data_IF_330003827253
#
_entry.id   IF_330003827253
#
_cell.length_a   1.000
_cell.length_b   1.000
_cell.length_c   1.000
_cell.angle_alpha   90.00
_cell.angle_beta   90.00
_cell.angle_gamma   90.00
#
_symmetry.space_group_name_H-M   'P 1'
#
loop_
_entity.id
_entity.type
_entity.pdbx_description
1 polymer ?
#
# COMPACT_ATOMS: atom_id res chain seq x y z
N UNK A 1 -39.29 -23.98 -6.33
CA UNK A 1 -38.57 -22.18 -5.78
C UNK A 1 -39.91 -21.65 -5.28
N UNK A 2 -41.49 -21.79 -5.39
CA UNK A 2 -42.69 -21.35 -5.00
C UNK A 2 -42.80 -21.74 -3.68
N UNK A 3 -42.74 -23.17 -3.90
CA UNK A 3 -43.39 -24.06 -2.38
C UNK A 3 -42.31 -23.30 -1.16
N UNK A 4 -41.14 -23.54 -1.78
CA UNK A 4 -40.17 -23.23 -0.46
C UNK A 4 -40.23 -21.53 -0.08
N UNK A 5 -40.45 -20.74 -0.87
CA UNK A 5 -40.61 -19.39 -0.43
C UNK A 5 -41.99 -19.42 0.78
N UNK A 6 -43.13 -20.23 0.32
CA UNK A 6 -44.08 -20.54 1.10
C UNK A 6 -43.91 -21.33 2.37
N UNK A 7 -42.94 -21.93 2.24
CA UNK A 7 -42.44 -22.65 3.64
C UNK A 7 -41.43 -21.49 4.97
N UNK A 8 -40.84 -20.40 4.06
CA UNK A 8 -40.38 -19.28 4.36
C UNK A 8 -41.04 -18.58 4.76
N UNK A 9 -42.31 -17.85 4.83
CA UNK A 9 -43.15 -17.17 5.30
C UNK A 9 -43.42 -16.27 4.52
N UNK A 10 -43.27 -16.81 3.10
CA UNK A 10 -43.75 -15.69 1.75
C UNK A 10 -44.85 -15.98 1.08
N UNK A 11 -46.08 -14.69 0.75
CA UNK A 11 -47.64 -15.11 0.02
C UNK A 11 -46.90 -14.33 -1.56
N UNK A 12 -47.81 -15.10 -2.23
CA UNK A 12 -47.73 -15.09 -3.54
C UNK A 12 -49.00 -13.78 -3.94
N UNK A 13 -48.70 -12.79 -4.34
CA UNK A 13 -49.47 -11.71 -4.37
C UNK A 13 -48.44 -10.97 -5.97
N UNK A 14 -49.37 -11.11 -7.15
CA UNK A 14 -49.16 -10.76 -8.67
C UNK A 14 -49.26 -9.26 -8.53
N UNK A 15 -49.51 -8.00 -7.64
CA UNK A 15 -49.35 -6.61 -7.37
C UNK A 15 -48.22 -6.39 -7.02
N UNK A 16 -47.14 -7.34 -6.42
CA UNK A 16 -46.32 -6.76 -5.39
C UNK A 16 -45.73 -5.97 -5.83
N UNK A 17 -45.02 -5.38 -5.28
CA UNK A 17 -44.35 -4.10 -6.05
C UNK A 17 -42.84 -3.67 -5.32
N UNK A 18 -41.43 -2.61 -5.22
CA UNK A 18 -41.04 -2.39 -4.66
C UNK A 18 -41.19 -1.27 -3.56
N UNK A 19 -41.92 -1.68 -2.50
CA UNK A 19 -42.76 -0.90 -1.46
C UNK A 19 -42.85 -1.88 0.25
N UNK A 20 -42.46 -1.23 1.29
CA UNK A 20 -42.50 -1.55 2.32
C UNK A 20 -43.73 -2.45 2.72
N UNK A 21 -44.59 -2.38 1.97
CA UNK A 21 -46.18 -3.10 2.44
C UNK A 21 -46.21 -4.38 1.38
N UNK A 22 -45.44 -4.62 0.70
CA UNK A 22 -45.46 -5.76 -0.10
C UNK A 22 -43.57 -6.67 0.73
N UNK A 23 -43.70 -6.41 1.78
CA UNK A 23 -42.56 -6.79 2.27
C UNK A 23 -43.08 -8.85 2.50
N UNK A 24 -42.26 -9.68 2.72
CA UNK A 24 -42.26 -10.94 2.53
C UNK A 24 -43.49 -11.16 1.91
N UNK A 25 -43.56 -10.88 0.35
CA UNK A 25 -44.03 -11.47 -0.66
C UNK A 25 -43.53 -11.46 -2.25
N UNK A 26 -43.77 -12.53 -2.59
CA UNK A 26 -43.32 -12.72 -3.84
C UNK A 26 -44.41 -12.73 -5.59
N UNK A 27 -44.07 -12.71 -6.43
CA UNK A 27 -44.31 -12.89 -7.69
C UNK A 27 -43.88 -13.52 -8.47
N UNK A 28 -44.59 -14.10 -9.59
CA UNK A 28 -44.24 -14.87 -10.52
C UNK A 28 -44.55 -14.05 -11.68
N UNK A 29 -44.15 -13.98 -12.60
CA UNK A 29 -44.19 -13.21 -14.32
C UNK A 29 -43.79 -14.38 -15.54
N UNK A 30 -43.98 -14.42 -16.09
CA UNK A 30 -44.11 -14.80 -17.25
C UNK A 30 -43.85 -14.78 -18.33
N UNK A 31 -42.51 -14.58 -19.26
CA UNK A 31 -42.44 -13.61 -20.62
C UNK A 31 -42.69 -14.50 -21.74
N UNK A 32 -43.80 -14.53 -22.40
CA UNK A 32 -43.99 -15.75 -22.99
C UNK A 32 -43.21 -15.60 -24.16
N UNK A 33 -43.01 -14.14 -24.61
CA UNK A 33 -42.43 -14.06 -26.06
C UNK A 33 -41.09 -14.79 -25.96
N UNK A 34 -39.98 -14.80 -24.55
CA UNK A 34 -39.11 -15.61 -24.45
C UNK A 34 -38.74 -16.80 -23.71
N UNK A 35 -39.93 -17.41 -23.29
CA UNK A 35 -40.08 -18.76 -23.08
C UNK A 35 -39.55 -18.42 -21.60
N UNK A 36 -39.20 -17.31 -20.35
CA UNK A 36 -38.96 -17.20 -19.38
C UNK A 36 -39.60 -16.61 -18.32
N UNK A 37 -40.15 -18.02 -17.45
CA UNK A 37 -40.09 -17.62 -16.11
C UNK A 37 -39.32 -16.83 -15.09
N UNK A 38 -39.66 -15.55 -14.68
CA UNK A 38 -39.24 -14.93 -13.23
C UNK A 38 -39.62 -14.91 -12.27
N UNK A 39 -38.82 -15.38 -11.04
CA UNK A 39 -39.78 -15.07 -9.68
C UNK A 39 -39.14 -13.87 -9.08
N UNK A 40 -39.56 -12.92 -8.58
CA UNK A 40 -39.74 -11.44 -8.01
C UNK A 40 -40.00 -11.68 -6.45
N UNK A 41 -38.93 -11.51 -5.76
CA UNK A 41 -38.93 -11.96 -4.25
C UNK A 41 -38.76 -10.25 -3.93
N UNK A 42 -39.60 -10.32 -2.72
CA UNK A 42 -39.78 -8.49 -1.81
C UNK A 42 -39.19 -9.17 -0.44
N UNK A 43 -38.14 -9.03 0.02
CA UNK A 43 -37.47 -9.34 1.68
C UNK A 43 -38.11 -8.29 2.36
N UNK A 44 -37.95 -8.61 3.74
CA UNK A 44 -38.81 -7.86 4.50
C UNK A 44 -36.83 -7.13 5.09
N UNK A 45 -36.97 -5.93 5.14
CA UNK A 45 -35.48 -5.33 5.05
C UNK A 45 -35.69 -4.80 6.65
N UNK A 46 -35.26 -5.59 8.21
CA UNK A 46 -35.33 -4.96 9.11
C UNK A 46 -34.17 -4.08 9.00
N UNK A 47 -34.26 -3.03 8.81
CA UNK A 47 -32.95 -1.51 9.50
C UNK A 47 -32.96 -1.97 11.13
N UNK A 48 -31.73 -1.26 11.42
CA UNK A 48 -31.44 -1.12 12.81
C UNK A 48 -32.83 -0.54 13.60
N UNK A 49 -33.56 -1.04 14.50
CA UNK A 49 -34.59 -0.26 15.20
C UNK A 49 -34.41 1.80 14.99
N UNK A 50 -35.20 2.12 14.13
CA UNK A 50 -35.90 3.87 14.66
C UNK A 50 -36.90 3.16 15.59
N UNK A 51 -36.63 3.52 16.82
CA UNK A 51 -37.22 3.79 17.63
C UNK A 51 -37.95 5.71 17.29
N UNK A 52 -39.29 5.49 17.47
CA UNK A 52 -40.70 6.46 17.61
C UNK A 52 -40.56 7.33 18.16
N UNK A 53 -39.88 8.69 17.90
CA UNK A 53 -41.17 9.67 17.21
C UNK A 53 -40.64 11.29 17.51
N UNK A 54 -41.25 11.99 16.46
CA UNK A 54 -40.94 13.14 16.20
C UNK A 54 -40.06 14.81 16.27
N UNK A 55 -40.51 15.20 15.17
CA UNK A 55 -40.07 16.71 14.66
C UNK A 55 -38.77 16.50 13.73
N UNK A 56 -39.30 17.61 12.77
CA UNK A 56 -38.39 17.76 11.66
C UNK A 56 -37.70 19.17 12.23
N UNK A 57 -37.09 19.34 11.09
CA UNK A 57 -36.14 20.61 10.85
C UNK A 57 -34.09 20.51 11.75
N UNK A 58 -33.41 20.43 10.70
CA UNK A 58 -31.95 20.91 11.16
C UNK A 58 -31.06 20.06 10.71
N UNK A 59 -30.93 20.16 8.99
CA UNK A 59 -29.48 19.95 8.37
C UNK A 59 -28.48 20.86 8.94
N UNK A 60 -27.47 20.42 10.38
CA UNK A 60 -26.50 20.62 10.81
C UNK A 60 -25.48 19.50 11.28
N UNK A 61 -24.74 19.25 10.71
CA UNK A 61 -23.06 19.23 11.40
C UNK A 61 -23.09 18.10 12.02
N UNK A 62 -22.91 16.48 11.92
CA UNK A 62 -22.68 15.68 13.17
C UNK A 62 -21.28 15.03 12.34
N UNK A 63 -20.44 16.39 12.73
CA UNK A 63 -18.95 15.63 13.23
C UNK A 63 -18.89 16.25 14.92
N UNK A 64 -18.19 15.00 15.32
CA UNK A 64 -17.51 14.96 16.63
C UNK A 64 -17.86 14.12 17.74
N UNK A 65 -16.98 13.15 17.70
CA UNK A 65 -17.01 12.09 18.72
C UNK A 65 -17.68 10.59 18.72
N UNK A 66 -17.81 10.02 17.99
CA UNK A 66 -17.39 8.27 18.17
C UNK A 66 -15.88 7.78 17.97
N UNK A 67 -15.10 7.71 18.85
CA UNK A 67 -13.79 7.39 18.98
C UNK A 67 -13.49 5.98 17.73
N UNK A 68 -14.01 5.83 16.63
CA UNK A 68 -13.81 5.17 15.96
C UNK A 68 -12.08 5.76 15.19
N UNK A 69 -10.98 4.68 15.70
CA UNK A 69 -10.12 4.78 14.90
C UNK A 69 -9.92 4.75 13.25
N UNK A 70 -9.71 5.27 12.47
CA UNK A 70 -9.19 4.55 11.25
C UNK A 70 -8.48 3.68 11.05
N UNK A 71 -9.03 2.09 10.23
CA UNK A 71 -8.37 0.76 9.74
C UNK A 71 -7.37 1.47 9.63
N UNK A 72 -6.88 2.36 8.65
CA UNK A 72 -5.31 2.67 8.70
C UNK A 72 -5.29 4.26 8.87
N UNK A 73 -4.30 4.72 10.15
CA UNK A 73 -3.57 5.78 10.18
C UNK A 73 -3.31 6.69 9.26
N UNK A 74 -4.29 8.47 8.85
CA UNK A 74 -3.92 8.68 8.27
C UNK A 74 -2.31 9.20 7.68
N UNK A 75 -1.70 9.10 9.28
CA UNK A 75 -0.11 10.20 9.29
C UNK A 75 0.48 8.73 8.57
N UNK A 76 0.10 7.63 8.62
CA UNK A 76 0.65 6.35 8.31
C UNK A 76 0.71 6.31 6.39
N UNK A 77 2.53 5.85 5.82
CA UNK A 77 2.63 5.81 4.66
C UNK A 77 1.22 4.82 4.15
N UNK A 78 0.62 3.77 4.88
CA UNK A 78 -0.76 3.01 3.95
C UNK A 78 -1.80 3.56 4.00
N UNK A 79 -2.38 4.72 5.29
CA UNK A 79 -3.10 6.03 5.06
C UNK A 79 -2.92 6.68 3.92
N UNK A 80 -1.65 7.66 4.01
CA UNK A 80 -1.42 8.40 2.84
C UNK A 80 -1.55 7.64 1.66
N UNK A 81 -1.53 6.55 1.11
CA UNK A 81 -1.41 5.88 -0.22
C UNK A 81 -3.04 5.45 -0.53
N UNK A 82 -3.91 4.82 0.30
CA UNK A 82 -5.18 4.93 0.57
C UNK A 82 -6.24 5.86 -0.20
N UNK A 83 -5.54 7.36 0.93
CA UNK A 83 -6.46 7.99 0.62
C UNK A 83 -6.18 9.60 -0.63
N UNK A 84 -4.89 9.38 -0.98
CA UNK A 84 -4.20 9.99 -1.79
C UNK A 84 -5.44 10.11 -2.93
N UNK A 85 -5.26 11.37 -3.75
CA UNK A 85 -5.53 10.73 -5.00
C UNK A 85 -4.22 10.46 -6.46
N UNK A 86 -4.35 10.36 -7.25
CA UNK A 86 -3.83 9.78 -8.18
C UNK A 86 -2.36 10.56 -8.21
N UNK A 87 -2.76 12.05 -8.67
CA UNK A 87 -1.93 13.22 -9.02
C UNK A 87 -0.93 13.19 -7.77
N UNK A 88 -1.73 13.17 -6.37
CA UNK A 88 -0.57 13.51 -5.15
C UNK A 88 0.23 12.26 -4.77
N UNK A 89 -0.66 10.37 -5.31
CA UNK A 89 0.33 9.73 -5.16
C UNK A 89 1.74 9.45 -6.16
N UNK A 90 1.27 10.63 -7.49
CA UNK A 90 2.47 10.39 -8.09
C UNK A 90 3.60 11.63 -7.66
N UNK A 91 3.18 12.60 -6.88
CA UNK A 91 4.31 13.63 -6.95
C UNK A 91 5.16 12.54 -5.16
N UNK A 92 3.96 11.95 -4.50
CA UNK A 92 4.80 11.31 -3.38
C UNK A 92 5.36 10.56 -3.77
N UNK A 93 5.01 9.85 -4.59
CA UNK A 93 6.38 8.45 -5.56
C UNK A 93 8.02 9.40 -5.58
N UNK A 94 7.41 10.17 -6.71
CA UNK A 94 8.54 11.04 -7.18
C UNK A 94 9.59 11.41 -6.09
N UNK A 95 8.46 12.15 -5.01
CA UNK A 95 9.88 12.77 -3.90
C UNK A 95 9.90 12.35 -2.96
N UNK A 96 9.37 10.95 -2.53
CA UNK A 96 9.72 10.19 -1.37
C UNK A 96 10.03 8.63 -1.28
N UNK A 97 9.61 7.96 -2.90
CA UNK A 97 10.27 6.68 -3.20
C UNK A 97 11.42 6.42 -4.62
N UNK A 98 12.10 7.82 -4.16
CA UNK A 98 13.32 7.66 -4.96
C UNK A 98 14.46 6.68 -5.60
N UNK A 99 14.20 5.98 -4.51
CA UNK A 99 15.15 4.21 -4.83
C UNK A 99 13.91 3.26 -5.16
N UNK A 100 14.75 1.97 -6.09
CA UNK A 100 14.07 1.09 -6.61
C UNK A 100 13.41 0.20 -5.04
N UNK A 101 14.38 0.22 -4.07
CA UNK A 101 13.60 -0.34 -2.72
C UNK A 101 12.45 0.58 -2.64
N UNK A 102 12.45 1.22 -1.99
CA UNK A 102 11.46 2.31 -1.74
C UNK A 102 10.47 2.19 -2.20
N UNK A 103 10.45 2.14 -3.92
CA UNK A 103 9.08 1.88 -4.09
C UNK A 103 8.55 0.48 -4.38
N UNK A 104 9.71 -1.07 -4.45
CA UNK A 104 8.95 -1.90 -4.03
C UNK A 104 8.42 -1.85 -2.48
N UNK A 105 8.71 -1.30 -1.30
CA UNK A 105 8.26 -1.03 -0.58
C UNK A 105 6.69 -0.54 -0.40
N UNK A 106 6.68 0.32 -1.19
CA UNK A 106 5.05 1.16 -1.57
C UNK A 106 4.28 0.32 -2.59
N UNK A 107 4.87 -0.67 -3.27
CA UNK A 107 4.09 -1.53 -3.64
C UNK A 107 3.78 -2.94 -2.88
N UNK A 108 4.57 -3.11 -1.80
CA UNK A 108 3.99 -4.09 -0.86
C UNK A 108 2.79 -3.78 -0.33
N UNK A 109 3.29 -2.22 0.38
CA UNK A 109 2.45 -1.28 1.29
C UNK A 109 0.56 -1.62 0.69
N UNK A 110 0.89 -1.11 -0.77
CA UNK A 110 -0.21 -1.39 -1.46
C UNK A 110 -1.29 -2.84 -1.71
N UNK A 111 -0.07 -3.69 -1.57
CA UNK A 111 -0.99 -5.26 -1.53
C UNK A 111 -1.53 -5.31 0.26
N UNK A 112 -0.65 -5.06 1.02
CA UNK A 112 -1.75 -5.11 2.39
C UNK A 112 -2.86 -4.15 2.44
N UNK A 113 -3.06 -2.97 1.44
CA UNK A 113 -4.29 -2.46 1.56
C UNK A 113 -5.03 -3.24 1.24
N UNK A 114 -4.85 -3.66 -0.43
CA UNK A 114 -6.06 -4.54 -1.10
C UNK A 114 -6.31 -5.49 -0.25
N UNK A 115 -5.25 -6.15 0.46
CA UNK A 115 -5.97 -7.38 1.27
C UNK A 115 -6.90 -7.09 2.38
N UNK A 116 -6.43 -5.81 3.36
CA UNK A 116 -7.30 -5.05 4.20
C UNK A 116 -8.79 -4.87 3.49
N UNK A 117 -8.53 -4.24 2.19
CA UNK A 117 -10.07 -3.90 1.32
C UNK A 117 -11.18 -5.26 1.01
N UNK A 118 -10.01 -6.37 0.44
CA UNK A 118 -11.09 -7.66 0.07
C UNK A 118 -11.41 -8.35 1.57
N UNK A 119 -10.92 -8.15 2.49
CA UNK A 119 -11.37 -8.24 4.23
C UNK A 119 -12.71 -8.15 4.30
N UNK A 120 -12.65 -7.00 4.38
CA UNK A 120 -13.98 -6.01 4.34
C UNK A 120 -15.18 -6.02 3.42
N UNK A 121 -15.06 -6.52 1.85
CA UNK A 121 -15.63 -6.84 0.47
C UNK A 121 -16.38 -8.17 1.01
N UNK A 122 -15.51 -8.98 1.72
CA UNK A 122 -15.69 -10.19 2.46
C UNK A 122 -16.83 -10.48 3.57
N UNK A 123 -16.95 -9.01 4.46
CA UNK A 123 -17.83 -9.22 5.37
C UNK A 123 -19.03 -8.88 5.16
N UNK A 124 -19.11 -8.00 4.04
CA UNK A 124 -20.24 -7.60 3.03
C UNK A 124 -20.84 -9.10 2.59
N UNK A 125 -20.02 -9.88 2.02
CA UNK A 125 -20.53 -10.84 1.47
C UNK A 125 -21.28 -11.82 1.93
N UNK A 126 -20.71 -11.50 3.18
CA UNK A 126 -21.15 -12.66 3.99
C UNK A 126 -22.92 -12.66 4.88
N UNK A 127 -22.80 -10.80 4.81
CA UNK A 127 -23.97 -10.14 5.32
C UNK A 127 -23.23 -9.84 6.87
N UNK A 128 -22.41 -9.61 6.73
CA UNK A 128 -21.43 -9.60 8.09
C UNK A 128 -21.76 -7.88 8.23
N UNK A 129 -22.39 -6.96 9.25
CA UNK A 129 -22.10 -5.48 9.24
C UNK A 129 -20.74 -5.15 9.22
N UNK A 130 -20.32 -3.95 9.17
CA UNK A 130 -19.13 -3.38 9.14
C UNK A 130 -19.40 -2.60 10.00
N UNK A 131 -18.25 -2.40 10.53
CA UNK A 131 -18.10 -1.11 11.96
C UNK A 131 -17.92 0.12 11.22
N UNK A 132 -18.16 1.22 11.84
CA UNK A 132 -17.97 2.31 11.55
C UNK A 132 -16.43 2.99 10.81
N UNK A 133 -15.27 2.19 10.91
CA UNK A 133 -14.14 2.74 10.93
C UNK A 133 -14.20 1.81 9.43
N UNK A 134 -14.59 0.79 9.40
CA UNK A 134 -14.66 -0.58 7.92
C UNK A 134 -15.02 -0.02 7.22
N UNK A 135 -16.67 0.71 7.33
CA UNK A 135 -17.27 1.31 6.55
C UNK A 135 -16.74 2.59 5.93
N UNK A 136 -16.07 3.26 6.73
CA UNK A 136 -15.31 5.18 6.39
C UNK A 136 -14.38 4.79 5.02
N UNK A 137 -13.76 3.76 5.87
CA UNK A 137 -12.27 3.20 4.67
C UNK A 137 -12.95 2.40 3.56
N UNK A 138 -13.64 1.14 3.42
CA UNK A 138 -14.38 1.02 2.28
C UNK A 138 -15.33 1.87 0.87
N UNK A 139 -15.85 3.24 1.73
CA UNK A 139 -16.67 4.15 1.05
C UNK A 139 -15.67 4.70 0.56
N UNK A 140 -14.27 4.46 1.15
CA UNK A 140 -13.40 5.90 0.31
C UNK A 140 -12.04 5.41 -0.09
N UNK A 141 -12.11 4.06 -0.10
CA UNK A 141 -10.79 3.41 -0.80
C UNK A 141 -11.27 2.77 -1.82
N UNK A 142 -11.07 2.73 -3.17
CA UNK A 142 -11.59 2.19 -4.21
C UNK A 142 -10.60 0.59 -4.60
N UNK A 143 -10.75 -0.38 -5.05
CA UNK A 143 -10.29 -1.22 -5.52
C UNK A 143 -9.20 -0.95 -6.84
N UNK A 144 -9.86 -0.23 -7.51
CA UNK A 144 -9.73 -0.18 -8.84
C UNK A 144 -8.42 1.10 -9.15
N UNK A 145 -8.39 1.99 -8.40
CA UNK A 145 -7.90 3.06 -7.90
C UNK A 145 -6.21 2.75 -6.96
N UNK A 146 -6.26 1.45 -6.41
CA UNK A 146 -5.10 0.82 -6.01
C UNK A 146 -4.70 0.10 -6.65
N UNK A 147 -5.23 -0.19 -7.69
CA UNK A 147 -4.39 -1.18 -8.91
C UNK A 147 -3.98 -0.18 -10.06
N UNK A 148 -4.74 1.03 -10.09
CA UNK A 148 -3.61 2.03 -11.09
C UNK A 148 -2.04 2.40 -10.64
N UNK A 149 -2.91 2.95 -9.29
CA UNK A 149 -1.21 3.29 -8.39
C UNK A 149 -0.70 2.12 -8.35
N UNK A 150 -0.67 0.43 -8.39
CA UNK A 150 -0.09 -0.24 -8.05
C UNK A 150 0.39 -0.61 -10.01
N UNK A 151 0.03 -0.52 -10.65
CA UNK A 151 0.52 -0.33 -11.92
C UNK A 151 1.34 0.89 -12.17
N UNK A 152 1.11 2.06 -12.11
CA UNK A 152 2.32 2.95 -11.77
C UNK A 152 3.32 2.80 -11.19
N UNK A 153 3.29 2.29 -10.25
CA UNK A 153 4.52 1.91 -9.65
C UNK A 153 5.58 1.15 -10.04
N UNK A 154 4.78 -0.11 -10.77
CA UNK A 154 5.35 -1.03 -11.16
C UNK A 154 6.04 -0.20 -12.03
N UNK A 155 5.50 -0.13 -12.77
CA UNK A 155 5.88 0.74 -14.57
C UNK A 155 7.30 2.21 -13.72
N UNK A 156 7.10 2.38 -12.73
CA UNK A 156 8.26 3.50 -12.35
C UNK A 156 8.99 2.44 -11.97
N UNK A 157 9.43 1.33 -11.72
CA UNK A 157 10.23 0.13 -10.70
C UNK A 157 10.82 -0.14 -12.56
N UNK A 158 10.16 -0.83 -13.22
CA UNK A 158 10.38 -1.39 -14.56
C UNK A 158 11.53 -0.47 -15.28
N UNK A 159 11.11 0.81 -15.26
CA UNK A 159 11.85 1.80 -15.93
C UNK A 159 12.89 2.41 -15.25
N UNK A 160 12.96 2.42 -14.36
CA UNK A 160 14.14 2.68 -13.08
C UNK A 160 15.19 1.39 -13.14
N UNK A 161 14.80 0.02 -13.50
CA UNK A 161 15.66 -0.67 -13.84
C UNK A 161 16.68 -0.67 -15.74
N UNK A 162 15.63 -0.17 -16.36
CA UNK A 162 15.90 0.21 -17.64
C UNK A 162 16.74 1.23 -17.96
N UNK A 163 16.17 1.95 -17.39
CA UNK A 163 17.50 3.32 -17.36
C UNK A 163 18.36 3.14 -16.59
N UNK A 164 19.15 2.04 -15.99
CA UNK A 164 19.98 1.74 -15.25
C UNK A 164 20.42 2.78 -13.84
N UNK A 165 19.28 3.13 -13.23
CA UNK A 165 19.75 4.26 -12.50
C UNK A 165 18.79 3.26 -10.92
N UNK A 166 19.91 1.92 -10.55
CA UNK A 166 20.15 1.19 -9.14
C UNK A 166 21.68 1.72 -8.55
N UNK A 167 20.47 1.50 -7.66
CA UNK A 167 21.76 1.28 -6.14
C UNK A 167 22.45 -0.04 -6.37
N UNK A 168 23.99 0.06 -5.86
CA UNK A 168 24.46 -0.71 -5.46
C UNK A 168 23.40 -2.17 -4.78
N UNK A 169 23.06 -1.83 -3.74
CA UNK A 169 22.85 -2.75 -3.17
C UNK A 169 21.33 -3.37 -3.79
N UNK A 170 20.69 -2.49 -4.56
CA UNK A 170 19.53 -3.12 -5.20
C UNK A 170 19.68 -3.72 -6.68
N UNK A 171 20.80 -3.22 -6.83
CA UNK A 171 21.49 -4.50 -8.00
C UNK A 171 21.64 -5.39 -7.74
N UNK A 172 22.59 -6.19 -6.67
CA UNK A 172 22.52 -7.09 -5.54
C UNK A 172 21.29 -7.65 -5.63
N UNK A 173 20.50 -7.24 -4.57
CA UNK A 173 19.03 -8.06 -4.48
C UNK A 173 18.63 -8.34 -5.68
N UNK A 174 18.61 -7.41 -6.44
CA UNK A 174 17.64 -7.84 -8.06
C UNK A 174 18.85 -9.33 -8.94
N UNK A 175 19.43 -9.34 -9.35
CA UNK A 175 20.99 -10.41 -9.45
C UNK A 175 20.31 -11.44 -8.55
N UNK A 176 20.55 -11.46 -7.04
CA UNK A 176 20.00 -12.47 -6.05
C UNK A 176 18.53 -12.89 -6.23
N UNK A 177 17.64 -12.52 -6.84
CA UNK A 177 16.04 -12.94 -6.93
C UNK A 177 16.39 -13.16 -8.54
N UNK A 178 17.38 -13.05 -9.54
CA UNK A 178 17.25 -14.01 -10.88
C UNK A 178 17.88 -14.79 -10.12
N UNK A 179 18.96 -15.09 -9.48
CA UNK A 179 19.60 -16.21 -9.66
C UNK A 179 18.93 -17.14 -8.68
N UNK A 180 18.17 -17.02 -7.79
CA UNK A 180 16.62 -17.79 -6.85
C UNK A 180 15.94 -18.20 -8.04
N UNK A 181 15.37 -17.81 -9.05
CA UNK A 181 14.41 -17.99 -9.95
C UNK A 181 15.00 -18.66 -10.76
N UNK A 182 16.78 -18.65 -11.60
CA UNK A 182 17.05 -19.68 -12.45
C UNK A 182 17.70 -20.64 -11.62
N UNK A 183 18.12 -21.34 -9.97
CA UNK A 183 17.82 -22.34 -9.73
C UNK A 183 16.42 -23.38 -9.88
N UNK A 184 15.17 -22.67 -9.22
CA UNK A 184 14.08 -23.14 -9.63
C UNK A 184 13.92 -23.29 -11.10
N UNK A 185 13.84 -22.89 -11.91
CA UNK A 185 13.52 -23.38 -12.85
C UNK A 185 14.60 -24.28 -13.80
N UNK A 186 16.25 -24.33 -13.50
CA UNK A 186 16.86 -25.69 -13.71
C UNK A 186 16.60 -26.30 -12.97
N UNK A 187 15.97 -26.76 -11.78
CA UNK A 187 15.63 -27.80 -11.07
C UNK A 187 14.13 -28.24 -11.80
N UNK A 188 13.34 -27.28 -11.71
CA UNK A 188 11.92 -28.08 -12.68
C UNK A 188 12.30 -28.33 -14.31
N UNK A 189 13.49 -28.35 -14.88
CA UNK A 189 13.70 -28.05 -16.06
C UNK A 189 14.44 -30.24 -15.97
N UNK A 190 15.23 -30.04 -15.05
CA UNK A 190 16.00 -31.14 -14.53
C UNK A 190 14.74 -32.17 -14.51
N UNK A 191 13.82 -31.94 -14.03
CA UNK A 191 12.12 -32.60 -13.66
C UNK A 191 11.51 -33.51 -14.30
N UNK A 192 11.49 -32.01 -14.86
CA UNK A 192 10.34 -32.06 -16.00
C UNK A 192 11.23 -33.08 -17.05
N UNK A 193 12.67 -33.39 -17.90
CA UNK A 193 13.58 -34.22 -18.58
C UNK A 193 13.36 -35.50 -18.40
N UNK A 194 13.43 -35.70 -16.47
CA UNK A 194 13.54 -36.64 -16.12
C UNK A 194 11.96 -37.74 -16.05
N UNK A 195 11.26 -36.86 -16.13
CA UNK A 195 9.69 -37.12 -16.41
C UNK A 195 9.37 -37.21 -17.84
N UNK A 196 9.92 -36.84 -18.17
CA UNK A 196 9.69 -37.20 -20.27
C UNK A 196 9.07 -36.17 -20.47
N UNK A 197 8.92 -34.88 -19.89
CA UNK A 197 7.91 -34.00 -20.70
C UNK A 197 8.52 -32.86 -21.29
N UNK A 198 9.23 -33.56 -22.60
CA UNK A 198 9.39 -32.71 -23.96
C UNK A 198 9.29 -31.13 -23.94
N UNK A 199 8.00 -30.90 -24.01
CA UNK A 199 7.49 -30.32 -24.19
C UNK A 199 7.44 -28.70 -23.00
N UNK A 200 7.22 -29.21 -22.04
CA UNK A 200 7.57 -28.64 -20.46
C UNK A 200 9.00 -28.75 -20.36
N UNK A 201 9.73 -28.91 -20.88
CA UNK A 201 11.48 -28.95 -20.81
C UNK A 201 11.33 -27.97 -21.58
N UNK A 202 11.28 -27.99 -22.95
CA UNK A 202 11.69 -26.55 -23.92
C UNK A 202 10.88 -25.51 -23.23
N UNK A 203 9.93 -25.14 -22.92
CA UNK A 203 9.08 -24.34 -22.11
C UNK A 203 10.14 -23.41 -21.22
N UNK A 204 10.50 -24.62 -20.16
CA UNK A 204 11.30 -23.63 -19.20
C UNK A 204 12.86 -23.33 -19.32
N UNK A 205 13.49 -24.15 -20.77
CA UNK A 205 14.86 -23.60 -21.80
C UNK A 205 14.50 -21.84 -22.01
N UNK A 206 13.19 -21.61 -22.48
CA UNK A 206 12.75 -20.75 -22.84
C UNK A 206 12.64 -19.18 -21.49
N UNK A 207 12.53 -19.65 -20.92
CA UNK A 207 12.28 -18.97 -19.54
C UNK A 207 13.76 -19.00 -18.94
N UNK A 208 14.51 -19.71 -18.91
CA UNK A 208 15.70 -19.85 -18.41
C UNK A 208 16.38 -18.73 -19.32
N UNK A 209 16.81 -18.95 -20.50
CA UNK A 209 17.48 -17.61 -21.06
C UNK A 209 16.63 -16.56 -21.13
N UNK A 210 15.25 -15.97 -21.05
CA UNK A 210 14.87 -14.87 -20.55
C UNK A 210 15.66 -14.43 -19.38
N UNK A 211 15.71 -15.16 -18.30
CA UNK A 211 16.23 -15.32 -16.90
C UNK A 211 17.77 -14.84 -17.05
N UNK A 212 18.15 -15.47 -17.72
CA UNK A 212 19.61 -15.36 -17.80
C UNK A 212 19.94 -13.85 -18.79
N UNK A 213 19.62 -13.61 -19.56
CA UNK A 213 19.47 -11.98 -20.67
C UNK A 213 19.40 -10.86 -19.48
N UNK A 214 18.35 -11.14 -18.74
CA UNK A 214 18.11 -10.40 -17.56
C UNK A 214 19.75 -10.11 -16.47
N UNK A 215 19.69 -11.14 -16.24
CA UNK A 215 20.95 -11.52 -15.54
C UNK A 215 22.27 -10.70 -16.21
N UNK A 216 22.40 -10.60 -16.97
CA UNK A 216 23.22 -10.06 -18.05
C UNK A 216 23.02 -8.48 -18.26
N UNK A 217 21.60 -7.84 -18.68
CA UNK A 217 21.21 -6.74 -18.28
C UNK A 217 21.71 -6.37 -17.20
N UNK A 218 21.63 -7.01 -15.58
CA UNK A 218 22.11 -5.89 -14.20
C UNK A 218 22.98 -5.76 -13.96
N UNK A 219 24.05 -6.84 -14.58
CA UNK A 219 25.43 -6.79 -14.45
C UNK A 219 26.26 -5.79 -15.16
N UNK A 220 25.41 -5.21 -16.08
CA UNK A 220 25.53 -4.50 -16.85
C UNK A 220 25.50 -2.99 -16.14
N UNK A 221 25.04 -3.08 -15.41
CA UNK A 221 24.43 -1.56 -14.89
C UNK A 221 24.89 -1.13 -13.79
N UNK A 222 25.77 0.25 -14.00
CA UNK A 222 26.80 1.04 -13.22
C UNK A 222 25.90 1.12 -12.13
N UNK A 223 26.42 1.44 -10.80
CA UNK A 223 25.46 1.50 -9.79
C UNK A 223 25.75 3.01 -9.42
N UNK A 224 24.18 3.63 -9.46
CA UNK A 224 24.27 4.40 -8.49
C UNK A 224 24.71 4.94 -7.44
N UNK A 225 25.35 6.35 -6.58
CA UNK A 225 25.32 6.32 -5.66
C UNK A 225 23.76 7.00 -4.77
N UNK A 226 22.90 6.23 -3.40
CA UNK A 226 21.83 6.44 -2.56
C UNK A 226 21.63 7.89 -3.02
N UNK A 227 20.87 8.63 -3.23
CA UNK A 227 19.99 9.82 -2.96
C UNK A 227 20.43 10.47 -1.61
N UNK A 228 21.03 11.49 -1.72
CA UNK A 228 21.57 12.08 -0.65
C UNK A 228 20.15 12.63 0.51
N UNK A 229 20.67 12.91 1.43
CA UNK A 229 19.53 12.78 3.01
C UNK A 229 19.36 14.22 2.93
N UNK A 230 17.91 14.32 3.29
CA UNK A 230 17.65 15.49 3.74
C UNK A 230 18.58 17.20 4.43
N UNK A 231 19.38 16.68 5.23
CA UNK A 231 20.15 17.96 5.85
C UNK A 231 21.84 17.79 5.81
N UNK A 232 22.32 16.46 4.69
CA UNK A 232 23.46 15.83 4.84
C UNK A 232 24.61 16.59 4.37
N UNK A 233 24.42 17.53 3.92
CA UNK A 233 25.69 18.82 2.91
C UNK A 233 25.72 20.32 4.17
N UNK A 234 24.46 20.15 4.58
CA UNK A 234 24.64 21.27 6.62
C UNK A 234 25.44 20.27 7.65
N UNK A 235 25.25 18.94 7.85
CA UNK A 235 25.92 18.16 8.75
C UNK A 235 27.29 18.43 8.52
N UNK A 236 27.66 17.82 7.27
CA UNK A 236 28.68 17.56 6.32
C UNK A 236 29.27 18.40 6.86
N UNK A 237 29.06 20.10 6.45
CA UNK A 237 29.83 21.49 6.83
C UNK A 237 30.20 21.55 8.13
N UNK A 238 29.28 21.36 8.67
CA UNK A 238 29.24 21.37 10.94
C UNK A 238 30.41 20.39 11.39
N UNK A 239 29.76 18.77 10.51
CA UNK A 239 31.24 18.31 11.07
C UNK A 239 32.60 18.50 10.34
N UNK A 240 32.64 19.63 9.47
CA UNK A 240 34.12 19.84 9.26
C UNK A 240 34.60 21.13 9.93
N UNK A 241 33.74 21.69 10.33
CA UNK A 241 34.10 22.73 11.27
C UNK A 241 34.54 22.65 13.34
N UNK A 242 33.41 20.88 13.28
CA UNK A 242 33.97 20.39 14.44
C UNK A 242 34.92 20.00 14.24
N UNK A 243 35.94 19.23 13.14
CA UNK A 243 36.97 18.16 13.14
C UNK A 243 38.47 19.09 13.65
N UNK A 244 38.47 20.53 13.36
CA UNK A 244 39.75 21.13 14.17
C UNK A 244 39.53 21.55 16.12
N UNK A 245 38.51 21.77 15.97
CA UNK A 245 37.86 21.74 17.62
C UNK A 245 37.85 20.63 18.27
N UNK A 246 37.75 18.96 18.00
CA UNK A 246 38.14 17.43 18.40
C UNK A 246 39.88 17.77 18.55
N UNK A 247 40.52 18.56 17.55
CA UNK A 247 41.97 18.51 17.91
C UNK A 247 42.34 19.21 19.14
N UNK A 248 41.70 20.73 19.31
CA UNK A 248 42.13 21.13 20.28
C UNK A 248 41.70 21.14 21.57
N UNK A 249 40.66 20.01 21.62
CA UNK A 249 40.13 19.27 22.99
C UNK A 249 40.91 18.40 23.21
N UNK A 250 41.65 17.57 22.30
CA UNK A 250 42.58 16.45 22.53
C UNK A 250 43.92 17.07 23.32
N UNK A 251 44.42 17.75 22.16
CA UNK A 251 45.48 18.75 22.67
C UNK A 251 45.67 19.27 23.92
N UNK A 252 44.28 19.46 24.58
CA UNK A 252 44.48 20.52 25.64
C UNK A 252 44.09 19.57 26.95
N UNK A 253 43.63 18.13 26.79
CA UNK A 253 43.64 17.37 27.81
C UNK A 253 44.52 17.64 29.17
N UNK A 254 44.40 18.21 30.02
CA UNK A 254 45.32 18.01 31.13
C UNK A 254 46.22 19.53 31.10
N UNK A 255 45.65 20.33 30.74
CA UNK A 255 46.86 21.74 30.64
C UNK A 255 45.44 22.48 30.92
N UNK A 256 45.55 23.82 31.74
CA UNK A 256 44.97 25.13 31.53
C UNK A 256 44.84 25.66 29.92
N UNK A 257 43.27 25.62 29.39
CA UNK A 257 42.52 26.54 28.13
C UNK A 257 43.12 28.08 28.36
N UNK A 258 43.63 28.55 27.39
CA UNK A 258 43.58 29.87 26.89
C UNK A 258 42.21 30.37 26.72
N UNK A 259 41.86 31.50 26.99
CA UNK A 259 40.34 32.11 26.84
C UNK A 259 39.61 31.65 25.57
N UNK A 260 40.95 31.66 24.34
CA UNK A 260 40.27 31.26 23.28
C UNK A 260 40.14 29.96 22.85
N UNK A 261 40.66 29.25 23.49
CA UNK A 261 40.53 27.62 23.76
C UNK A 261 39.17 27.35 24.19
N UNK A 262 38.94 27.90 25.41
CA UNK A 262 37.60 28.07 26.02
C UNK A 262 36.41 28.45 25.26
N UNK A 263 36.54 29.66 24.30
CA UNK A 263 35.53 30.52 23.74
C UNK A 263 35.31 29.10 22.10
N UNK A 264 36.40 28.77 22.09
CA UNK A 264 36.49 27.01 20.71
C UNK A 264 35.72 26.00 21.21
N UNK A 265 35.84 25.90 22.36
CA UNK A 265 35.33 24.21 23.26
C UNK A 265 33.68 24.85 23.25
N UNK A 266 33.46 25.91 23.70
CA UNK A 266 32.02 26.35 23.64
C UNK A 266 30.95 26.22 22.18
N UNK A 267 31.71 26.67 21.41
CA UNK A 267 31.35 26.58 20.27
C UNK A 267 31.00 25.00 19.34
N UNK A 268 31.95 24.05 19.96
CA UNK A 268 31.74 22.93 19.85
C UNK A 268 30.76 22.14 20.08
N UNK A 269 30.39 22.77 21.51
CA UNK A 269 28.88 22.08 22.29
C UNK A 269 27.38 22.81 21.34
N UNK A 270 27.85 23.26 21.00
CA UNK A 270 26.92 24.21 19.72
C UNK A 270 26.63 23.92 18.57
N UNK A 271 27.73 23.37 17.91
CA UNK A 271 27.93 22.25 16.56
C UNK A 271 26.94 21.25 16.88
N UNK A 272 27.49 20.44 18.25
CA UNK A 272 27.09 19.06 18.19
C UNK A 272 25.87 19.03 18.61
N UNK A 273 25.04 20.00 19.63
CA UNK A 273 23.48 20.35 19.20
C UNK A 273 22.80 20.76 18.04
N UNK A 274 23.36 21.45 17.14
CA UNK A 274 22.81 21.41 15.51
C UNK A 274 23.00 20.78 14.95
N UNK A 275 24.17 19.71 14.76
CA UNK A 275 23.74 18.20 14.23
C UNK A 275 23.02 17.30 14.67
N UNK A 276 22.47 17.35 16.02
CA UNK A 276 21.44 16.28 16.79
C UNK A 276 20.11 17.06 16.58
N UNK A 277 20.10 18.39 16.37
CA UNK A 277 18.59 18.73 15.94
C UNK A 277 18.66 18.38 14.34
N UNK A 278 19.26 18.65 13.14
CA UNK A 278 19.23 18.73 12.23
C UNK A 278 18.96 16.97 11.55
N UNK A 279 19.97 16.12 12.75
CA UNK A 279 19.51 14.56 12.85
C UNK A 279 17.85 14.36 12.81
N UNK A 280 17.45 14.79 13.92
CA UNK A 280 16.52 14.56 14.58
C UNK A 280 14.86 14.82 13.49
N UNK A 281 15.40 16.54 13.06
CA UNK A 281 14.22 17.19 12.29
C UNK A 281 13.90 15.84 10.98
N UNK A 282 15.31 15.27 10.69
CA UNK A 282 14.49 14.29 9.61
C UNK A 282 13.64 13.10 9.49
N UNK A 283 12.86 13.00 10.71
CA UNK A 283 12.14 12.05 11.05
C UNK A 283 10.68 12.79 11.43
N UNK A 284 10.71 13.81 11.07
CA UNK A 284 9.22 14.35 11.46
C UNK A 284 9.09 15.51 10.15
#
# INVERSE_FOLDING_TARGET
VTSTLRELGFDDDKGASAVLECAKLFKLQHDTGKNLKTVVVFPAVVGPSAASSGAEEGMQNLSVNGGGGSLLPESSPEGSIAFSSMTVFERMVASKCQTWTQKKGCNLAMGSIKTTLEEVEGKLMTGTTLTDPEQSFYDSVSMSALEEKQAFVKAQMAKQVEDGKLTAPERNQLLEQVAERLANLNKEKEEAEAAGKAKRGQQLSNMIAKAEERKSKLEKIVAKSPPPLKHEAEIGKLRKELEPLLDVEEASKGRLLSVKETQALGRKEEIEEQIMQLEVSTYL
#
